data_IF_875004239014
#
_entry.id   IF_875004239014
#
_cell.length_a   1.000
_cell.length_b   1.000
_cell.length_c   1.000
_cell.angle_alpha   90.00
_cell.angle_beta   90.00
_cell.angle_gamma   90.00
#
_symmetry.space_group_name_H-M   'P 1'
#
loop_
_entity.id
_entity.type
_entity.pdbx_description
1 polymer ?
#
# COMPACT_ATOMS: atom_id res chain seq x y z
N UNK A 1 -23.02 14.50 22.30
CA UNK A 1 -21.55 14.74 22.21
C UNK A 1 -21.46 13.46 21.19
N UNK A 2 -20.30 13.90 19.98
CA UNK A 2 -19.95 12.63 18.88
C UNK A 2 -18.70 12.54 19.82
N UNK A 3 -18.80 11.16 20.10
CA UNK A 3 -16.95 10.50 20.33
C UNK A 3 -16.23 11.00 19.11
N UNK A 4 -14.90 11.60 19.49
CA UNK A 4 -14.12 11.75 18.76
C UNK A 4 -13.07 10.16 18.93
N UNK A 5 -13.84 9.22 17.81
CA UNK A 5 -13.02 8.31 17.90
C UNK A 5 -11.39 8.70 17.12
N UNK A 6 -10.44 8.95 18.45
CA UNK A 6 -8.91 9.01 18.24
C UNK A 6 -8.71 8.11 16.58
N UNK A 7 -8.50 8.83 15.30
CA UNK A 7 -8.18 8.12 14.21
C UNK A 7 -6.68 8.23 14.85
N UNK A 8 -6.17 6.18 14.80
CA UNK A 8 -5.23 5.66 14.70
C UNK A 8 -3.96 6.57 14.00
N UNK A 9 -2.67 6.85 14.33
CA UNK A 9 -1.62 7.21 13.38
C UNK A 9 -1.06 6.28 12.62
N UNK A 10 -0.79 6.53 11.24
CA UNK A 10 0.33 5.54 10.67
C UNK A 10 0.98 3.97 10.67
N UNK A 11 1.84 4.81 12.04
CA UNK A 11 2.85 3.52 12.40
C UNK A 11 1.85 2.92 13.41
N UNK A 12 0.67 3.17 13.86
CA UNK A 12 0.37 1.98 14.91
C UNK A 12 -0.45 1.31 13.89
N UNK A 13 -1.35 1.16 12.62
CA UNK A 13 -1.09 0.08 11.52
C UNK A 13 0.09 -0.68 11.34
N UNK A 14 1.07 -0.61 10.87
CA UNK A 14 2.40 -0.85 10.71
C UNK A 14 2.70 -2.16 11.59
N UNK A 15 2.70 -1.27 13.13
CA UNK A 15 2.81 -1.97 14.75
C UNK A 15 1.73 -3.43 14.57
N UNK A 16 0.22 -2.71 14.62
CA UNK A 16 -0.72 -3.61 14.25
C UNK A 16 -0.62 -4.96 13.28
N UNK A 17 -0.14 -4.75 12.40
CA UNK A 17 -0.09 -5.49 11.43
C UNK A 17 1.28 -6.39 11.73
N UNK A 18 2.70 -5.99 12.01
CA UNK A 18 3.43 -6.70 12.45
C UNK A 18 3.31 -8.14 13.92
N UNK A 19 2.26 -7.26 14.86
CA UNK A 19 1.72 -7.97 15.89
C UNK A 19 1.03 -9.22 15.46
N UNK A 20 0.30 -8.83 14.38
CA UNK A 20 -0.98 -9.89 14.08
C UNK A 20 0.15 -10.87 13.60
N UNK A 21 0.77 -10.47 12.59
CA UNK A 21 2.23 -11.52 11.86
C UNK A 21 2.89 -12.49 13.13
N UNK A 22 3.20 -11.47 14.18
CA UNK A 22 3.67 -12.55 15.07
C UNK A 22 3.10 -13.15 16.18
N UNK A 23 1.86 -12.49 16.14
CA UNK A 23 1.11 -13.38 17.13
C UNK A 23 0.40 -15.03 16.54
N UNK A 24 0.09 -14.76 14.99
CA UNK A 24 -0.03 -15.89 14.14
C UNK A 24 0.93 -16.26 13.79
N UNK A 25 2.34 -17.03 14.02
CA UNK A 25 2.99 -17.21 13.82
C UNK A 25 3.51 -18.17 15.22
N UNK A 26 3.38 -17.16 16.33
CA UNK A 26 3.37 -18.08 17.50
C UNK A 26 2.07 -18.97 18.06
N UNK A 27 0.91 -18.23 17.79
CA UNK A 27 -0.06 -19.76 17.74
C UNK A 27 0.40 -20.65 17.01
N UNK A 28 0.68 -21.00 15.42
CA UNK A 28 1.19 -21.90 14.97
C UNK A 28 2.34 -22.62 15.23
N UNK A 29 2.92 -22.21 15.90
CA UNK A 29 3.97 -23.21 16.78
C UNK A 29 3.87 -23.49 17.49
N UNK A 30 2.97 -23.15 18.45
CA UNK A 30 2.84 -23.40 19.55
C UNK A 30 1.34 -24.75 19.28
N UNK A 31 0.77 -24.64 18.10
CA UNK A 31 -0.51 -26.06 17.65
C UNK A 31 0.56 -26.85 16.79
N UNK A 32 1.99 -26.45 16.65
CA UNK A 32 2.71 -27.18 15.67
C UNK A 32 2.25 -28.96 15.89
N UNK A 33 2.22 -29.60 16.86
CA UNK A 33 2.14 -30.82 17.11
C UNK A 33 0.40 -31.39 16.59
N UNK A 34 -0.11 -30.42 16.49
CA UNK A 34 -1.93 -30.57 15.83
C UNK A 34 -1.69 -30.64 14.27
N UNK A 35 -0.97 -29.66 13.81
CA UNK A 35 -1.05 -29.51 12.31
C UNK A 35 -0.93 -30.75 11.99
N UNK A 36 -1.61 -31.19 10.60
CA UNK A 36 -1.45 -32.53 10.07
C UNK A 36 -0.13 -32.31 9.17
N UNK A 37 0.55 -33.73 8.80
CA UNK A 37 1.29 -34.19 7.36
C UNK A 37 0.73 -35.38 6.61
N UNK A 38 0.23 -35.05 5.68
CA UNK A 38 0.48 -33.63 4.97
C UNK A 38 -0.40 -32.72 5.09
N UNK A 39 -0.06 -31.52 4.44
CA UNK A 39 -0.58 -29.85 4.83
C UNK A 39 -1.24 -30.05 3.92
N UNK A 40 -2.44 -29.32 3.83
CA UNK A 40 -3.20 -28.91 2.30
C UNK A 40 -2.92 -27.44 2.32
N UNK A 41 -2.11 -27.08 0.87
CA UNK A 41 -2.09 -25.96 0.33
C UNK A 41 -2.59 -25.27 -1.41
N UNK A 42 -3.32 -26.62 -1.42
CA UNK A 42 -4.36 -26.02 -2.79
C UNK A 42 -6.07 -26.33 -2.59
N UNK A 43 -7.14 -25.48 -2.92
CA UNK A 43 -8.43 -26.35 -2.85
C UNK A 43 -9.13 -25.53 -3.89
N UNK A 44 -10.02 -26.87 -4.22
CA UNK A 44 -10.63 -26.13 -5.10
C UNK A 44 -12.00 -25.51 -4.95
N UNK A 45 -12.96 -24.80 -5.78
CA UNK A 45 -14.04 -24.24 -5.65
C UNK A 45 -14.91 -24.48 -4.88
N UNK A 46 -15.38 -25.81 -4.39
CA UNK A 46 -15.61 -26.12 -3.06
C UNK A 46 -15.25 -26.40 -1.92
N UNK A 47 -14.16 -25.31 -2.10
CA UNK A 47 -13.20 -24.99 -0.53
C UNK A 47 -12.91 -26.66 -0.03
N UNK A 48 -13.13 -27.92 -0.78
CA UNK A 48 -11.92 -28.83 -0.33
C UNK A 48 -10.47 -28.82 -0.67
N UNK A 49 -9.43 -29.18 0.41
CA UNK A 49 -8.36 -29.83 -0.18
C UNK A 49 -8.39 -30.72 -1.26
N UNK A 50 -7.34 -30.20 -2.45
CA UNK A 50 -7.14 -30.79 -3.82
C UNK A 50 -5.96 -31.05 -3.79
N UNK A 51 -5.33 -30.39 -3.03
CA UNK A 51 -3.64 -30.92 -3.04
C UNK A 51 -3.14 -30.67 -1.74
N UNK A 52 -2.03 -31.27 -1.21
CA UNK A 52 -1.46 -31.79 -0.37
C UNK A 52 0.08 -31.55 -0.36
N UNK A 53 1.29 -30.96 0.64
CA UNK A 53 2.39 -31.12 0.63
C UNK A 53 3.02 -31.66 2.42
N UNK A 54 4.67 -32.16 1.97
CA UNK A 54 4.87 -32.59 3.25
C UNK A 54 4.66 -31.29 4.38
N UNK A 55 4.64 -31.73 5.89
CA UNK A 55 4.80 -30.68 6.95
C UNK A 55 5.85 -30.08 6.82
N UNK A 56 6.09 -28.69 6.51
CA UNK A 56 6.99 -28.24 7.33
C UNK A 56 7.17 -26.41 7.64
N UNK A 57 7.65 -25.87 8.20
CA UNK A 57 7.63 -24.53 8.91
C UNK A 57 7.00 -23.48 7.72
N UNK A 58 7.94 -23.93 6.46
CA UNK A 58 7.52 -23.27 5.50
C UNK A 58 6.22 -23.51 5.18
N UNK A 59 5.98 -24.47 4.70
CA UNK A 59 4.69 -24.83 4.09
C UNK A 59 3.38 -24.74 5.38
N UNK A 60 3.35 -24.20 6.37
CA UNK A 60 2.74 -24.22 6.98
C UNK A 60 2.44 -23.04 7.30
N UNK A 61 3.45 -22.16 7.13
CA UNK A 61 3.57 -20.56 7.42
C UNK A 61 3.19 -19.70 6.13
N UNK A 62 3.71 -19.99 5.15
CA UNK A 62 3.77 -19.34 3.96
C UNK A 62 2.61 -18.18 3.50
N UNK A 63 1.50 -18.62 3.92
CA UNK A 63 0.15 -17.41 3.77
C UNK A 63 0.49 -16.15 4.86
N UNK A 64 1.17 -16.73 5.83
CA UNK A 64 1.91 -15.23 7.04
C UNK A 64 3.19 -14.32 6.85
N UNK A 65 3.87 -14.77 5.48
CA UNK A 65 5.24 -14.68 4.75
C UNK A 65 4.65 -13.74 3.51
N UNK A 66 3.74 -14.30 3.01
CA UNK A 66 3.43 -13.48 1.74
C UNK A 66 1.97 -11.92 2.51
N UNK A 67 1.67 -12.17 3.68
CA UNK A 67 1.55 -10.72 4.40
C UNK A 67 2.75 -10.12 4.56
N UNK A 68 3.67 -10.64 5.48
CA UNK A 68 4.55 -9.72 5.41
C UNK A 68 5.48 -9.43 4.46
N UNK A 69 5.39 -9.77 3.28
CA UNK A 69 6.39 -9.12 2.15
C UNK A 69 5.38 -8.27 1.99
N UNK A 70 3.78 -8.56 1.66
CA UNK A 70 3.30 -7.27 1.17
C UNK A 70 3.18 -6.31 2.20
N UNK A 71 2.94 -6.24 3.77
CA UNK A 71 3.03 -5.51 4.82
C UNK A 71 4.41 -4.73 4.40
N UNK A 72 5.29 -5.08 4.13
CA UNK A 72 6.51 -4.21 3.61
C UNK A 72 6.55 -3.56 2.22
N UNK A 73 5.80 -4.20 1.05
CA UNK A 73 6.39 -3.95 0.07
C UNK A 73 4.94 -2.64 -0.60
N UNK A 74 3.89 -3.18 -0.22
CA UNK A 74 2.68 -1.69 -0.49
C UNK A 74 3.30 -0.28 -0.09
N UNK A 75 3.44 -0.54 1.03
CA UNK A 75 3.68 0.93 1.59
C UNK A 75 5.21 1.79 1.33
N UNK A 76 5.91 1.13 0.60
CA UNK A 76 7.52 1.35 -0.19
C UNK A 76 6.74 1.87 -1.55
N UNK A 77 5.37 1.80 -2.33
CA UNK A 77 4.97 2.03 -3.49
C UNK A 77 4.41 3.51 -2.88
N UNK A 78 4.45 4.16 -1.79
CA UNK A 78 3.76 5.20 -1.43
C UNK A 78 5.23 6.16 -1.23
N UNK A 79 5.30 7.06 -1.96
CA UNK A 79 6.53 8.49 -2.03
C UNK A 79 6.80 8.42 -0.64
N UNK A 80 7.84 9.00 0.17
CA UNK A 80 7.79 9.53 1.28
C UNK A 80 7.53 10.82 1.04
N UNK A 81 6.22 11.50 2.06
CA UNK A 81 6.36 12.55 1.87
C UNK A 81 7.28 13.91 1.94
N UNK A 82 8.25 14.10 2.24
CA UNK A 82 9.08 15.11 2.31
C UNK A 82 9.77 14.91 0.82
N UNK A 83 9.29 13.93 -0.20
CA UNK A 83 9.33 14.27 -1.88
C UNK A 83 8.34 15.58 -2.46
N UNK A 84 7.36 16.17 -1.53
CA UNK A 84 6.88 17.24 -1.48
C UNK A 84 7.27 18.52 -1.55
N UNK A 85 8.32 18.56 -0.45
CA UNK A 85 8.69 19.84 -0.13
C UNK A 85 10.35 19.97 -0.98
N UNK A 86 10.73 18.52 -1.38
CA UNK A 86 11.93 18.47 -1.72
C UNK A 86 12.36 19.10 -3.09
N UNK A 87 13.06 20.09 -3.23
CA UNK A 87 13.76 20.62 -4.08
C UNK A 87 14.90 20.32 -4.71
N UNK A 88 15.07 20.25 -6.59
CA UNK A 88 16.28 20.22 -6.67
C UNK A 88 17.24 21.61 -7.27
N UNK A 89 18.50 21.65 -7.62
CA UNK A 89 18.67 23.43 -8.05
C UNK A 89 18.71 23.01 -9.93
N UNK A 90 18.05 24.45 -10.05
CA UNK A 90 17.80 24.18 -11.67
C UNK A 90 18.17 25.56 -12.06
N UNK A 91 18.32 25.90 -13.70
CA UNK A 91 19.05 27.16 -14.04
C UNK A 91 17.78 28.38 -13.95
N UNK A 92 18.40 29.30 -13.25
CA UNK A 92 17.47 30.49 -13.01
C UNK A 92 16.32 31.07 -13.81
N UNK A 93 16.76 31.24 -15.17
CA UNK A 93 16.40 32.02 -16.26
C UNK A 93 15.28 31.04 -16.84
N UNK A 94 15.02 30.02 -16.44
CA UNK A 94 13.72 28.91 -17.32
C UNK A 94 13.53 27.98 -16.01
N UNK A 95 13.60 28.57 -14.53
CA UNK A 95 12.97 27.90 -14.04
C UNK A 95 11.47 27.96 -13.46
N UNK A 96 10.81 27.11 -13.78
CA UNK A 96 9.25 27.36 -13.33
C UNK A 96 9.33 27.12 -12.12
N UNK A 97 8.40 28.20 -11.33
CA UNK A 97 8.23 28.44 -9.64
C UNK A 97 8.23 27.50 -8.93
N UNK A 98 8.55 27.25 -7.75
CA UNK A 98 8.19 26.48 -6.48
C UNK A 98 6.92 27.17 -6.22
N UNK A 99 6.15 25.95 -6.00
CA UNK A 99 4.22 26.73 -5.20
C UNK A 99 4.25 25.40 -4.54
N UNK A 100 4.10 26.71 -3.37
CA UNK A 100 3.32 25.96 -2.21
C UNK A 100 2.15 25.45 -2.24
N UNK A 101 1.15 25.71 -2.52
CA UNK A 101 0.26 25.41 -2.87
C UNK A 101 -0.33 23.93 -3.55
N UNK A 102 1.00 23.77 -4.53
CA UNK A 102 0.91 22.23 -5.25
C UNK A 102 1.87 21.49 -4.16
N UNK A 103 3.23 21.67 -3.15
CA UNK A 103 3.40 21.32 -2.49
C UNK A 103 2.59 20.44 -1.25
N UNK A 104 1.71 21.95 -0.69
CA UNK A 104 0.50 21.17 0.28
C UNK A 104 -0.15 20.09 -0.12
N UNK A 105 -0.52 20.25 -1.79
CA UNK A 105 -1.80 19.22 -2.29
C UNK A 105 -0.96 17.70 -2.38
N UNK A 106 0.29 18.06 -2.72
CA UNK A 106 1.18 16.74 -2.91
C UNK A 106 1.48 15.76 -1.27
N UNK A 107 1.46 17.18 -0.41
CA UNK A 107 1.40 16.04 1.38
C UNK A 107 0.11 15.47 1.34
N UNK A 108 -0.53 16.15 1.39
CA UNK A 108 -1.97 15.55 1.65
C UNK A 108 -2.21 14.99 0.85
N UNK A 109 -2.42 14.39 -0.44
CA UNK A 109 -2.37 13.55 -1.01
C UNK A 109 -1.56 12.54 -0.81
N UNK A 110 -0.12 12.55 -0.62
CA UNK A 110 0.75 11.50 -0.02
C UNK A 110 0.35 10.59 0.94
N UNK A 111 -0.19 11.94 2.51
CA UNK A 111 -0.61 11.45 3.44
C UNK A 111 -1.60 10.59 3.54
N UNK A 112 -2.86 11.01 2.97
CA UNK A 112 -4.23 10.14 2.43
C UNK A 112 -3.71 8.74 2.30
N UNK A 113 -2.69 8.88 1.10
CA UNK A 113 -2.52 7.62 0.40
C UNK A 113 -2.17 6.59 1.26
N UNK A 114 -0.93 7.12 2.10
CA UNK A 114 0.25 6.17 3.03
C UNK A 114 -1.04 5.86 4.19
N UNK A 115 -2.08 6.47 4.58
CA UNK A 115 -3.34 6.41 5.34
C UNK A 115 -4.19 4.95 5.06
N UNK A 116 -4.51 4.98 3.61
CA UNK A 116 -5.60 4.43 3.43
C UNK A 116 -4.72 3.05 2.80
N UNK A 117 -3.47 2.66 2.50
CA UNK A 117 -2.35 1.70 2.06
C UNK A 117 -2.09 1.14 3.61
N UNK A 118 -1.87 1.64 4.72
CA UNK A 118 -1.55 1.58 6.27
C UNK A 118 -2.73 0.46 6.76
N UNK A 119 -4.30 1.00 6.19
CA UNK A 119 -5.43 0.25 6.57
C UNK A 119 -5.32 -0.74 5.76
N UNK A 120 -5.35 -0.64 4.33
CA UNK A 120 -5.55 -1.97 3.34
C UNK A 120 -4.26 -3.02 3.86
N UNK A 121 -3.35 -2.85 4.24
CA UNK A 121 -1.97 -3.66 4.50
C UNK A 121 -2.69 -4.32 5.80
N UNK A 122 -3.19 -3.62 6.99
CA UNK A 122 -3.55 -3.91 8.26
C UNK A 122 -4.80 -5.05 8.00
N UNK A 123 -5.61 -4.78 7.50
CA UNK A 123 -6.78 -5.59 7.12
C UNK A 123 -6.55 -6.82 6.06
N UNK A 124 -5.78 -6.61 5.16
CA UNK A 124 -5.29 -7.85 4.40
C UNK A 124 -4.40 -8.92 4.83
N UNK A 125 -3.30 -8.57 5.42
CA UNK A 125 -2.77 -9.08 6.35
C UNK A 125 -3.48 -10.24 7.85
N UNK A 126 -4.39 -9.63 8.40
CA UNK A 126 -5.28 -9.84 9.08
C UNK A 126 -6.06 -11.01 8.53
N UNK A 127 -6.76 -10.88 7.33
CA UNK A 127 -7.43 -11.86 6.30
C UNK A 127 -6.59 -13.09 6.04
N UNK A 128 -5.26 -13.02 5.72
CA UNK A 128 -3.89 -14.01 5.27
C UNK A 128 -3.91 -14.40 6.46
N UNK A 129 -3.92 -14.09 8.00
CA UNK A 129 -3.13 -14.76 8.59
C UNK A 129 -4.45 -15.29 9.31
N UNK A 130 -5.80 -14.87 9.28
CA UNK A 130 -6.47 -15.69 9.64
C UNK A 130 -7.21 -16.81 8.68
N UNK A 131 -6.51 -17.06 7.79
CA UNK A 131 -6.55 -17.89 6.29
C UNK A 131 -5.71 -19.49 6.71
N UNK A 132 -4.18 -18.51 7.06
CA UNK A 132 -3.47 -19.18 7.46
C UNK A 132 -3.51 -20.40 8.80
N UNK A 133 -4.55 -20.08 9.55
CA UNK A 133 -4.17 -20.54 10.98
C UNK A 133 -5.46 -21.52 10.72
N UNK A 134 -7.04 -20.89 9.64
CA UNK A 134 -7.97 -21.96 9.74
C UNK A 134 -7.89 -23.13 8.70
N UNK A 135 -6.72 -22.88 8.03
CA UNK A 135 -6.75 -23.83 6.98
C UNK A 135 -5.60 -25.31 7.24
N UNK A 136 -4.40 -24.44 8.45
CA UNK A 136 -3.69 -25.61 8.49
C UNK A 136 -3.86 -26.11 10.19
N UNK A 137 -4.45 -25.48 11.00
CA UNK A 137 -4.93 -25.80 12.32
C UNK A 137 -6.62 -26.78 12.34
N UNK A 138 -6.34 -27.90 12.64
CA UNK A 138 -8.02 -28.71 12.48
C UNK A 138 -8.87 -28.45 13.51
N UNK A 139 -8.10 -28.18 14.93
CA UNK A 139 -8.61 -28.27 15.77
C UNK A 139 -9.96 -26.83 15.62
N UNK A 140 -9.33 -25.76 14.92
CA UNK A 140 -10.17 -24.25 15.17
C UNK A 140 -11.60 -24.95 13.89
N UNK A 141 -12.92 -25.05 14.69
CA UNK A 141 -14.03 -25.35 13.69
C UNK A 141 -13.64 -24.09 12.81
N UNK A 142 -13.43 -24.47 11.27
CA UNK A 142 -13.73 -24.49 10.02
C UNK A 142 -14.82 -24.01 9.62
N UNK A 143 -15.23 -22.59 9.72
CA UNK A 143 -16.59 -22.27 8.78
C UNK A 143 -16.06 -21.93 7.38
N UNK A 144 -15.95 -22.46 6.43
CA UNK A 144 -15.63 -21.62 5.35
C UNK A 144 -16.33 -20.64 5.37
N UNK A 145 -17.86 -20.68 5.70
CA UNK A 145 -18.48 -19.24 5.90
C UNK A 145 -18.03 -18.37 6.60
N UNK A 146 -17.01 -18.40 7.75
CA UNK A 146 -16.03 -16.94 8.06
C UNK A 146 -14.71 -16.59 7.56
N UNK A 147 -14.56 -17.79 6.56
CA UNK A 147 -13.30 -16.63 5.57
C UNK A 147 -13.60 -16.48 4.56
N UNK A 148 -15.10 -16.98 4.02
CA UNK A 148 -15.60 -16.20 2.57
C UNK A 148 -15.99 -14.90 3.47
N UNK A 149 -16.60 -14.86 4.44
CA UNK A 149 -17.29 -13.22 5.07
C UNK A 149 -16.30 -12.32 5.49
N UNK A 150 -14.88 -12.98 5.52
CA UNK A 150 -13.79 -12.20 6.18
C UNK A 150 -13.39 -11.68 4.95
N UNK A 151 -13.26 -12.16 3.85
CA UNK A 151 -12.90 -11.90 2.46
C UNK A 151 -14.19 -10.94 1.83
N UNK A 152 -15.16 -11.14 1.72
CA UNK A 152 -16.18 -10.07 1.57
C UNK A 152 -15.97 -8.82 2.01
N UNK A 153 -15.71 -8.94 3.40
CA UNK A 153 -15.79 -7.69 4.15
C UNK A 153 -14.31 -7.15 3.99
N UNK A 154 -13.05 -7.40 3.89
CA UNK A 154 -12.38 -6.72 3.08
C UNK A 154 -12.44 -6.51 2.05
N UNK A 155 -12.75 -6.75 1.14
CA UNK A 155 -13.36 -6.32 0.08
C UNK A 155 -14.28 -5.02 -0.11
N UNK A 156 -15.38 -5.20 0.57
CA UNK A 156 -16.33 -4.03 0.86
C UNK A 156 -15.43 -2.86 1.92
N UNK A 157 -14.57 -3.31 2.48
CA UNK A 157 -13.94 -2.29 3.37
C UNK A 157 -12.97 -1.44 2.26
N UNK A 158 -12.29 -2.31 1.12
CA UNK A 158 -11.68 -1.67 0.19
C UNK A 158 -12.27 -0.91 -0.39
N UNK A 159 -13.61 -1.49 -0.95
CA UNK A 159 -13.89 -0.65 -2.00
C UNK A 159 -14.97 0.59 -1.47
N UNK A 160 -15.33 0.64 -0.26
CA UNK A 160 -15.97 1.92 0.38
C UNK A 160 -14.75 2.68 1.20
N UNK A 161 -13.53 2.24 1.22
CA UNK A 161 -12.25 3.24 1.22
C UNK A 161 -11.92 3.69 0.34
N UNK A 162 -12.09 3.04 -0.67
CA UNK A 162 -11.60 3.99 -2.45
C UNK A 162 -12.71 4.88 -2.15
N UNK A 163 -13.59 4.73 -2.14
CA UNK A 163 -14.89 5.79 -2.58
C UNK A 163 -14.66 6.98 -1.51
N UNK A 164 -14.45 6.82 -0.44
CA UNK A 164 -14.36 7.75 0.69
C UNK A 164 -12.35 8.55 0.40
N UNK A 165 -11.61 7.74 0.44
CA UNK A 165 -10.52 8.57 -0.32
C UNK A 165 -10.44 9.29 -1.56
N UNK A 166 -11.42 8.96 -2.15
CA UNK A 166 -11.31 9.62 -3.21
C UNK A 166 -12.74 11.07 -3.28
N UNK A 167 -13.30 11.17 -2.34
CA UNK A 167 -14.33 12.50 -2.34
C UNK A 167 -13.42 13.36 -1.34
N UNK A 168 -12.77 12.77 -0.37
CA UNK A 168 -11.94 13.20 0.65
C UNK A 168 -11.10 14.04 0.30
N UNK A 169 -10.26 13.31 -0.66
CA UNK A 169 -9.41 13.89 -1.75
C UNK A 169 -9.90 15.17 -2.30
N UNK A 170 -11.00 14.73 -3.15
CA UNK A 170 -11.17 15.52 -3.50
C UNK A 170 -11.84 16.90 -2.90
N UNK A 171 -12.17 17.14 -2.03
CA UNK A 171 -12.81 18.06 -1.05
C UNK A 171 -11.26 18.70 -0.78
N UNK A 172 -10.47 18.03 0.08
CA UNK A 172 -9.28 18.23 0.68
C UNK A 172 -8.44 19.39 -0.09
N UNK A 173 -8.21 19.02 -1.54
CA UNK A 173 -7.26 19.37 -2.44
C UNK A 173 -7.95 20.77 -3.29
N UNK A 174 -9.23 20.83 -2.89
CA UNK A 174 -10.41 21.82 -3.72
C UNK A 174 -10.13 22.52 -2.40
N UNK A 175 -10.16 22.35 -0.81
CA UNK A 175 -10.01 23.70 -0.02
C UNK A 175 -8.72 24.28 0.05
N UNK A 176 -7.49 23.90 -0.66
CA UNK A 176 -6.29 24.95 -0.61
C UNK A 176 -6.37 25.56 -1.91
N UNK A 177 -5.87 26.79 -1.54
CA UNK A 177 -6.21 27.94 -2.83
C UNK A 177 -5.26 27.66 -3.66
N UNK A 178 -5.48 28.17 -4.98
CA UNK A 178 -4.40 28.30 -6.05
C UNK A 178 -3.34 29.41 -5.65
N UNK A 179 -2.20 29.74 -5.35
CA UNK A 179 -1.29 30.78 -5.54
C UNK A 179 -0.46 31.14 -7.42
N UNK A 180 -0.25 31.94 -7.28
CA UNK A 180 -0.09 32.89 -8.64
C UNK A 180 1.58 31.60 -8.98
N UNK A 181 2.11 31.05 -7.76
CA UNK A 181 3.18 30.03 -9.07
C UNK A 181 2.39 28.89 -9.18
N UNK A 182 1.58 27.94 -8.74
CA UNK A 182 0.84 27.47 -9.66
C UNK A 182 0.51 27.47 -10.51
N UNK A 183 -0.39 28.76 -10.92
CA UNK A 183 -1.24 29.04 -12.02
C UNK A 183 -0.17 29.07 -13.12
N UNK A 184 1.14 29.81 -13.30
CA UNK A 184 1.96 29.95 -13.17
C UNK A 184 2.80 28.38 -14.17
N UNK A 185 3.26 27.29 -13.24
CA UNK A 185 3.20 26.12 -13.53
C UNK A 185 2.18 25.39 -14.11
N UNK A 186 0.76 25.67 -13.95
CA UNK A 186 -0.36 24.57 -14.64
C UNK A 186 -0.42 25.28 -16.15
N UNK A 187 0.15 26.17 -16.36
CA UNK A 187 0.54 26.77 -17.98
C UNK A 187 1.72 26.15 -18.79
N UNK A 188 2.79 25.99 -17.80
CA UNK A 188 4.05 25.82 -18.00
C UNK A 188 4.17 23.37 -18.32
N UNK A 189 3.12 23.27 -17.60
CA UNK A 189 3.03 22.10 -17.56
C UNK A 189 2.27 21.18 -17.94
N UNK A 190 1.54 21.94 -18.47
CA UNK A 190 0.06 21.48 -18.71
C UNK A 190 -0.18 20.16 -19.39
N UNK A 191 0.76 19.83 -20.61
CA UNK A 191 0.95 18.28 -21.12
C UNK A 191 2.00 17.42 -20.51
N UNK A 192 2.55 17.82 -19.59
CA UNK A 192 4.15 17.04 -18.85
C UNK A 192 3.79 15.60 -18.04
N UNK A 193 2.31 15.68 -17.40
CA UNK A 193 1.83 15.01 -16.71
C UNK A 193 1.29 13.33 -16.86
N UNK A 194 1.45 12.31 -17.11
CA UNK A 194 0.88 11.03 -17.43
C UNK A 194 0.50 10.09 -16.15
N UNK A 195 1.12 9.12 -16.58
CA UNK A 195 0.75 8.03 -15.82
C UNK A 195 0.96 8.29 -14.15
N UNK A 196 1.45 9.15 -13.56
CA UNK A 196 1.97 9.27 -11.88
C UNK A 196 3.59 10.13 -12.10
N UNK A 197 4.10 9.76 -13.59
CA UNK A 197 5.10 10.33 -13.62
C UNK A 197 5.57 11.38 -14.54
N UNK A 198 6.27 12.23 -14.83
CA UNK A 198 6.70 13.74 -15.58
C UNK A 198 8.57 13.25 -15.62
N UNK A 199 8.60 14.53 -16.47
CA UNK A 199 10.06 14.56 -16.79
C UNK A 199 10.14 16.02 -17.16
N UNK A 200 10.77 16.86 -16.62
CA UNK A 200 10.92 18.87 -16.61
C UNK A 200 12.11 18.79 -15.94
N UNK A 201 13.19 19.28 -16.30
CA UNK A 201 14.16 19.50 -15.61
C UNK A 201 14.21 20.69 -15.02
N UNK A 202 13.62 21.84 -15.81
CA UNK A 202 13.46 23.07 -15.25
C UNK A 202 12.25 23.38 -13.87
N UNK A 203 11.50 22.46 -13.80
CA UNK A 203 11.11 22.35 -12.51
C UNK A 203 11.60 21.68 -11.57
N UNK A 204 11.77 22.73 -10.50
CA UNK A 204 12.65 22.40 -9.08
C UNK A 204 11.96 21.36 -8.65
N UNK A 205 10.72 21.37 -8.48
CA UNK A 205 9.82 20.35 -7.52
C UNK A 205 9.93 18.74 -8.12
N UNK A 206 10.07 18.02 -7.07
CA UNK A 206 10.58 16.30 -7.19
C UNK A 206 9.27 15.78 -7.29
N UNK A 207 8.32 16.05 -6.82
CA UNK A 207 6.70 15.48 -7.26
C UNK A 207 5.87 16.78 -6.93
N UNK A 208 4.56 16.95 -7.62
CA UNK A 208 3.60 17.89 -7.83
C UNK A 208 2.45 17.00 -8.10
N UNK A 209 1.66 17.78 -7.70
CA UNK A 209 -0.18 17.53 -8.25
C UNK A 209 -0.21 18.57 -9.43
N UNK A 210 -1.08 17.87 -10.52
CA UNK A 210 -1.26 18.72 -11.77
C UNK A 210 -2.73 19.26 -11.16
N UNK A 211 -3.27 20.26 -11.86
CA UNK A 211 -4.28 20.41 -12.15
C UNK A 211 -5.68 19.76 -13.20
N UNK A 212 -4.85 19.46 -14.51
CA UNK A 212 -5.41 18.36 -15.41
C UNK A 212 -5.21 17.04 -14.50
N UNK A 213 -5.06 15.96 -13.01
CA UNK A 213 -5.35 15.35 -12.93
C UNK A 213 -4.78 15.86 -11.14
N UNK A 214 -6.15 16.38 -10.08
CA UNK A 214 -5.58 16.37 -9.10
C UNK A 214 -5.63 15.32 -8.12
N UNK A 215 -6.52 14.18 -8.72
CA UNK A 215 -6.17 13.13 -7.87
C UNK A 215 -4.65 11.97 -7.96
N UNK A 216 -3.92 12.78 -8.44
CA UNK A 216 -2.70 12.06 -9.07
C UNK A 216 -1.57 12.80 -8.44
N UNK A 217 -0.08 11.85 -7.90
CA UNK A 217 0.65 12.02 -7.72
C UNK A 217 2.04 11.93 -8.98
N UNK A 218 2.25 13.34 -9.29
CA UNK A 218 3.43 13.26 -10.61
C UNK A 218 4.66 13.08 -10.19
N UNK A 219 5.36 12.16 -10.09
CA UNK A 219 6.77 12.18 -9.41
C UNK A 219 7.70 12.39 -11.12
N UNK A 220 8.85 13.42 -10.39
CA UNK A 220 9.89 14.28 -11.68
C UNK A 220 10.67 13.48 -11.57
N UNK A 221 10.85 12.91 -12.98
CA UNK A 221 12.47 12.10 -13.63
C UNK A 221 13.47 12.42 -14.05
N UNK A 222 13.04 13.85 -14.02
CA UNK A 222 14.42 14.70 -14.24
C UNK A 222 15.64 14.97 -13.05
N UNK A 223 14.43 15.04 -12.11
CA UNK A 223 15.47 14.74 -10.75
C UNK A 223 15.99 13.28 -9.76
N UNK A 224 17.26 13.15 -9.56
CA UNK A 224 17.26 11.79 -8.61
C UNK A 224 16.51 11.55 -7.90
N UNK A 225 15.98 12.03 -6.18
CA UNK A 225 14.69 12.32 -5.69
C UNK A 225 13.60 11.35 -6.51
N UNK A 226 13.35 11.50 -7.04
CA UNK A 226 12.28 10.67 -7.86
C UNK A 226 12.56 9.64 -8.64
N UNK A 227 13.70 9.87 -9.48
CA UNK A 227 14.54 8.51 -9.82
C UNK A 227 14.46 7.47 -8.79
N UNK A 228 15.33 8.00 -7.22
CA UNK A 228 15.42 6.93 -6.51
C UNK A 228 13.68 5.94 -5.60
N UNK A 229 12.96 7.17 -6.09
CA UNK A 229 12.29 6.25 -5.71
C UNK A 229 11.48 5.44 -6.10
N UNK A 230 11.44 5.99 -7.45
CA UNK A 230 10.73 4.57 -8.43
C UNK A 230 11.68 3.56 -8.45
N UNK A 231 12.61 3.78 -8.40
CA UNK A 231 13.56 2.72 -8.11
C UNK A 231 13.35 1.50 -6.98
N UNK A 232 13.46 2.40 -5.73
CA UNK A 232 13.10 2.03 -4.36
C UNK A 232 11.56 0.61 -4.76
N UNK A 233 10.75 1.49 -5.42
CA UNK A 233 9.24 0.87 -5.54
C UNK A 233 9.31 0.18 -6.90
N UNK A 234 9.81 0.09 -7.68
CA UNK A 234 10.42 -1.25 -9.00
C UNK A 234 11.03 -2.55 -8.40
N UNK A 235 12.05 -2.44 -7.10
CA UNK A 235 12.61 -3.16 -6.26
C UNK A 235 11.73 -3.72 -5.22
N UNK A 236 10.74 -3.21 -4.94
CA UNK A 236 9.90 -3.40 -3.80
C UNK A 236 8.36 -4.81 -4.72
N UNK A 237 8.38 -3.76 -5.19
CA UNK A 237 7.18 -4.95 -6.48
C UNK A 237 7.68 -6.12 -7.06
N UNK A 238 9.10 -5.77 -8.02
CA UNK A 238 9.67 -7.01 -8.16
C UNK A 238 9.80 -7.88 -7.36
N UNK A 239 10.62 -7.89 -6.11
CA UNK A 239 10.91 -8.53 -5.31
C UNK A 239 9.53 -9.56 -4.41
N UNK A 240 8.47 -8.60 -4.91
CA UNK A 240 7.33 -9.09 -3.65
C UNK A 240 7.14 -10.47 -5.17
N UNK A 241 6.95 -10.18 -5.92
CA UNK A 241 6.21 -10.86 -7.56
C UNK A 241 7.26 -12.05 -7.46
N UNK A 242 9.02 -11.69 -7.18
CA UNK A 242 9.80 -12.78 -7.85
C UNK A 242 9.73 -13.87 -6.44
N UNK A 243 8.68 -13.41 -5.05
CA UNK A 243 8.94 -14.39 -3.76
C UNK A 243 7.30 -15.16 -4.28
N UNK A 244 6.49 -14.25 -4.89
CA UNK A 244 5.18 -15.19 -4.84
C UNK A 244 5.40 -16.14 -5.85
N UNK A 245 6.50 -16.04 -7.10
CA UNK A 245 6.29 -17.46 -8.23
C UNK A 245 7.46 -18.37 -7.44
N UNK A 246 8.32 -17.90 -6.77
CA UNK A 246 9.07 -18.74 -6.05
C UNK A 246 8.31 -19.48 -5.50
N UNK A 247 7.71 -19.16 -4.20
CA UNK A 247 6.55 -20.08 -3.45
C UNK A 247 5.73 -20.60 -4.24
N UNK A 248 4.94 -20.26 -5.58
CA UNK A 248 3.92 -20.94 -6.47
C UNK A 248 4.96 -22.44 -7.21
N UNK A 249 6.13 -22.59 -7.54
CA UNK A 249 6.77 -23.48 -8.00
C UNK A 249 7.55 -24.43 -6.85
N UNK A 250 8.05 -23.67 -5.87
CA UNK A 250 8.07 -24.94 -4.47
C UNK A 250 6.86 -25.46 -4.02
#
# INVERSE_FOLDING_TARGET
MPCKLTAMRIRHYYVATAIVCALTLVYMLLRWDSVPDPIPVHFDVSGHPDRFEPKSFVNATVLVWIGVVFAIALPLCVPPISLARKTTQVPAESAIPFSEATAQRAELLTEKTATFIAQTVFAMTTCVCLTAVCTVVPDIPFSGLLLVTAWVGFFLFVMIGVIRFTLSVQRSVKAIPTDHDEQTRNKALRFAGGMGIYNEPTDPMCMAVFSTNPSKLQINTAHEPGRRYLWRMGIALGASIAFCVLIAVL
#
